data_IF_647096750856
#
_entry.id   IF_647096750856
#
_cell.length_a   1.000
_cell.length_b   1.000
_cell.length_c   1.000
_cell.angle_alpha   90.00
_cell.angle_beta   90.00
_cell.angle_gamma   90.00
#
_symmetry.space_group_name_H-M   'P 1'
#
loop_
_entity.id
_entity.type
_entity.pdbx_description
1 polymer ?
#
# COMPACT_ATOMS: atom_id res chain seq x y z
N UNK A 1 -15.59 12.95 -4.18
CA UNK A 1 -14.54 13.24 -5.18
C UNK A 1 -13.75 13.83 -4.54
N UNK A 2 -13.38 15.17 -4.17
CA UNK A 2 -12.50 15.79 -3.57
C UNK A 2 -11.79 15.62 -2.12
N UNK A 3 -12.73 14.60 -1.15
CA UNK A 3 -11.97 13.56 -0.59
C UNK A 3 -10.80 13.00 -0.45
N UNK A 4 -11.30 12.38 -1.52
CA UNK A 4 -10.36 11.38 -2.01
C UNK A 4 -9.35 11.65 -2.50
N UNK A 5 -9.41 12.20 -3.52
CA UNK A 5 -8.11 13.28 -4.33
C UNK A 5 -7.24 14.36 -3.44
N UNK A 6 -8.20 14.83 -2.25
CA UNK A 6 -7.42 15.16 -1.13
C UNK A 6 -6.30 14.11 -0.26
N UNK A 7 -7.10 13.04 0.02
CA UNK A 7 -6.20 12.58 1.09
C UNK A 7 -5.41 11.40 0.21
N UNK A 8 -5.53 11.25 -1.35
CA UNK A 8 -4.25 10.91 -2.05
C UNK A 8 -3.19 11.98 -2.24
N UNK A 9 -3.79 13.27 -2.52
CA UNK A 9 -2.30 13.92 -2.95
C UNK A 9 -1.73 14.48 -1.44
N UNK A 10 -2.87 15.13 -0.23
CA UNK A 10 -2.30 15.83 0.89
C UNK A 10 -2.40 14.99 2.02
N UNK A 11 -2.32 13.88 2.19
CA UNK A 11 -2.83 13.37 3.60
C UNK A 11 -1.53 13.35 4.34
N UNK A 12 -1.62 13.83 5.93
CA UNK A 12 -0.25 13.49 6.30
C UNK A 12 0.37 12.35 6.72
N UNK A 13 -0.90 11.43 7.19
CA UNK A 13 -0.67 9.82 7.80
C UNK A 13 -1.02 8.75 6.39
N UNK A 14 0.10 8.38 6.41
CA UNK A 14 0.15 6.81 5.41
C UNK A 14 0.83 5.48 6.00
N UNK A 15 0.55 4.36 5.60
CA UNK A 15 1.08 3.41 5.92
C UNK A 15 0.82 2.50 4.86
N UNK A 16 2.07 1.56 4.22
CA UNK A 16 2.16 0.90 3.31
C UNK A 16 2.25 -0.08 4.05
N UNK A 17 1.38 -0.96 3.41
CA UNK A 17 1.40 -2.58 3.99
C UNK A 17 2.07 -3.27 2.98
N UNK A 18 3.36 -4.42 3.19
CA UNK A 18 3.51 -5.50 2.61
C UNK A 18 2.61 -6.36 3.03
N UNK A 19 2.05 -7.22 1.31
CA UNK A 19 1.00 -8.13 1.42
C UNK A 19 1.49 -9.50 1.27
N UNK A 20 2.43 -9.56 0.49
CA UNK A 20 3.26 -10.82 -0.10
C UNK A 20 4.48 -10.92 0.51
N UNK A 21 4.71 -12.15 0.60
CA UNK A 21 5.53 -12.54 1.22
C UNK A 21 6.38 -13.38 0.18
N UNK A 22 7.29 -12.85 -0.28
CA UNK A 22 8.17 -13.66 -1.17
C UNK A 22 9.03 -15.31 -0.91
N UNK A 23 8.99 -15.25 0.64
CA UNK A 23 9.31 -16.78 1.49
C UNK A 23 8.46 -17.60 0.90
N UNK A 24 6.76 -17.00 0.71
CA UNK A 24 5.99 -18.46 0.60
C UNK A 24 5.43 -18.27 -0.65
N UNK A 25 5.06 -19.49 -1.81
CA UNK A 25 4.58 -19.81 -3.18
C UNK A 25 3.28 -20.58 -2.83
N UNK A 26 2.98 -20.03 -4.05
CA UNK A 26 1.44 -21.01 -4.95
C UNK A 26 0.43 -20.44 -3.84
N UNK A 27 -0.32 -21.79 -3.19
CA UNK A 27 -1.64 -21.29 -2.52
C UNK A 27 -1.11 -20.40 -1.63
N UNK A 28 0.07 -20.63 -0.41
CA UNK A 28 0.52 -20.34 0.77
C UNK A 28 0.73 -18.45 0.61
N UNK A 29 1.47 -18.07 -0.55
CA UNK A 29 1.29 -16.61 -0.48
C UNK A 29 0.05 -16.02 -1.04
N UNK A 30 -0.83 -16.14 -2.04
CA UNK A 30 -1.94 -15.97 -1.82
C UNK A 30 -3.03 -15.99 -0.71
N UNK A 31 -3.21 -17.32 0.80
CA UNK A 31 -3.10 -17.50 1.73
C UNK A 31 -2.83 -16.27 2.43
N UNK A 32 -1.75 -15.46 2.45
CA UNK A 32 -1.63 -14.58 3.62
C UNK A 32 -1.64 -13.22 3.28
N UNK A 33 -1.35 -12.59 1.82
CA UNK A 33 -2.23 -11.89 1.25
C UNK A 33 -3.38 -11.17 1.32
N UNK A 34 -4.05 -12.47 1.39
CA UNK A 34 -5.95 -12.68 1.65
C UNK A 34 -5.98 -12.23 3.10
N UNK A 35 -5.26 -13.34 3.90
CA UNK A 35 -5.06 -13.17 5.71
C UNK A 35 -4.74 -11.20 5.72
N UNK A 36 -3.80 -11.06 5.72
CA UNK A 36 -3.34 -9.56 5.80
C UNK A 36 -4.34 -8.13 4.58
N UNK A 37 -4.35 -8.30 3.62
CA UNK A 37 -5.54 -7.44 3.24
C UNK A 37 -7.23 -7.57 4.15
N UNK A 38 -7.40 -8.56 3.94
CA UNK A 38 -8.79 -8.89 5.06
C UNK A 38 -8.55 -8.50 5.78
N UNK A 39 -7.39 -8.52 7.30
CA UNK A 39 -7.66 -8.00 8.58
C UNK A 39 -6.90 -6.45 8.44
N UNK A 40 -6.45 -5.84 7.78
CA UNK A 40 -6.33 -4.26 7.29
C UNK A 40 -7.78 -4.17 7.13
N UNK A 41 -8.17 -4.34 6.01
CA UNK A 41 -9.67 -3.86 5.70
C UNK A 41 -10.88 -4.01 7.15
N UNK A 42 -10.82 -5.24 7.74
CA UNK A 42 -11.88 -4.78 9.23
C UNK A 42 -11.62 -4.63 10.35
N UNK A 43 -9.83 -3.89 10.27
CA UNK A 43 -9.72 -3.19 11.28
C UNK A 43 -10.15 -1.35 10.43
N UNK A 44 -9.86 -1.13 9.01
CA UNK A 44 -10.17 0.01 9.22
C UNK A 44 -12.13 0.58 9.34
N UNK A 45 -12.87 -0.56 8.28
CA UNK A 45 -14.00 -0.69 8.36
C UNK A 45 -14.81 -1.03 9.40
N UNK A 46 -16.05 -0.69 9.96
CA UNK A 46 -17.07 -0.90 10.97
C UNK A 46 -18.11 -1.17 9.88
N UNK A 47 -19.35 -2.04 10.25
CA UNK A 47 -20.42 -2.57 10.08
C UNK A 47 -21.06 -0.97 9.32
N UNK A 48 -21.31 0.06 10.32
CA UNK A 48 -21.91 1.44 10.47
C UNK A 48 -21.48 2.36 9.14
N UNK A 49 -20.15 1.83 9.13
CA UNK A 49 -19.72 2.89 8.16
C UNK A 49 -19.83 3.68 6.76
N UNK A 50 -20.27 4.55 6.14
CA UNK A 50 -20.12 4.96 5.06
C UNK A 50 -19.00 4.84 4.00
N UNK A 51 -19.18 3.83 3.00
CA UNK A 51 -17.90 3.53 2.24
C UNK A 51 -18.38 4.20 0.87
N UNK A 52 -17.85 4.89 0.31
CA UNK A 52 -17.46 5.13 -1.15
C UNK A 52 -15.94 4.27 -1.83
N UNK A 53 -16.95 3.16 -2.67
CA UNK A 53 -15.97 2.37 -3.83
C UNK A 53 -15.62 3.41 -5.21
N UNK A 54 -14.51 2.89 -5.25
CA UNK A 54 -14.50 4.03 -6.44
C UNK A 54 -13.30 3.09 -7.02
N UNK A 55 -13.84 3.05 -8.29
CA UNK A 55 -13.00 2.43 -9.38
C UNK A 55 -12.28 2.82 -10.30
N UNK A 56 -10.95 3.24 -10.88
CA UNK A 56 -10.68 3.93 -11.92
C UNK A 56 -9.79 2.96 -13.06
N UNK A 57 -10.43 3.66 -14.02
CA UNK A 57 -9.78 2.58 -15.45
C UNK A 57 -9.55 3.45 -16.46
N UNK A 58 -8.31 2.99 -16.91
CA UNK A 58 -7.19 4.37 -17.78
C UNK A 58 -7.46 3.67 -19.31
N UNK A 59 -8.04 4.25 -20.30
CA UNK A 59 -7.71 3.76 -21.26
C UNK A 59 -7.19 4.58 -22.29
N UNK A 60 -6.87 4.32 -23.30
CA UNK A 60 -6.49 4.94 -24.74
C UNK A 60 -7.45 5.68 -25.52
N UNK A 61 -7.89 7.15 -25.80
CA UNK A 61 -9.05 7.90 -25.62
C UNK A 61 -10.03 7.02 -27.06
N UNK A 62 -9.29 6.58 -28.21
CA UNK A 62 -10.02 6.01 -29.02
C UNK A 62 -10.75 4.85 -28.63
N UNK A 63 -10.34 4.15 -27.59
CA UNK A 63 -10.73 2.53 -26.89
C UNK A 63 -12.00 2.63 -26.63
N UNK A 64 -12.90 2.59 -27.95
CA UNK A 64 -14.61 2.66 -27.57
C UNK A 64 -15.49 1.19 -27.20
N UNK A 65 -14.94 0.51 -26.64
CA UNK A 65 -15.48 -0.48 -25.89
C UNK A 65 -15.86 0.01 -24.78
N UNK A 66 -17.63 0.05 -24.61
CA UNK A 66 -18.55 0.57 -23.31
C UNK A 66 -18.36 -1.17 -22.30
N UNK A 67 -17.04 -1.15 -21.69
CA UNK A 67 -17.61 -2.19 -20.81
C UNK A 67 -17.88 -1.24 -19.29
N UNK A 68 -19.28 -1.60 -19.37
CA UNK A 68 -19.77 -1.38 -17.72
C UNK A 68 -18.85 -1.82 -16.83
N UNK A 69 -18.41 -0.98 -16.35
CA UNK A 69 -17.59 -0.94 -14.79
C UNK A 69 -18.01 -2.34 -14.64
N UNK A 70 -17.20 -3.95 -14.29
CA UNK A 70 -17.16 -4.91 -13.47
C UNK A 70 -17.22 -4.77 -12.40
N UNK A 71 -17.19 -3.20 -11.33
CA UNK A 71 -17.40 -3.17 -10.19
C UNK A 71 -18.72 -4.00 -9.52
N UNK A 72 -19.58 -3.47 -10.04
CA UNK A 72 -21.06 -4.71 -9.89
C UNK A 72 -20.54 -6.08 -9.60
N UNK A 73 -19.63 -6.43 -9.85
CA UNK A 73 -19.26 -8.23 -9.33
C UNK A 73 -18.98 -8.39 -7.97
N UNK A 74 -18.64 -6.78 -7.64
CA UNK A 74 -17.36 -7.03 -6.15
C UNK A 74 -18.78 -6.56 -4.95
N UNK A 75 -20.13 -6.09 -5.66
CA UNK A 75 -20.92 -5.88 -4.71
C UNK A 75 -22.25 -7.34 -4.49
N UNK A 76 -22.93 -7.42 -3.47
CA UNK A 76 -23.67 -8.20 -3.01
C UNK A 76 -25.13 -7.98 -3.98
N UNK A 77 -25.41 -6.75 -3.41
CA UNK A 77 -26.99 -6.67 -4.07
C UNK A 77 -26.06 -5.88 -5.68
N UNK A 78 -26.82 -6.60 -6.20
CA UNK A 78 -26.85 -6.41 -8.19
C UNK A 78 -27.67 -4.84 -8.16
N UNK A 79 -28.85 -4.49 -7.43
CA UNK A 79 -29.31 -3.29 -7.62
C UNK A 79 -28.95 -2.11 -7.90
N UNK A 80 -27.88 -2.17 -6.67
CA UNK A 80 -26.64 -0.50 -6.67
C UNK A 80 -26.17 -0.44 -7.91
N UNK A 81 -26.52 -0.81 -9.09
CA UNK A 81 -25.67 -0.72 -9.98
C UNK A 81 -26.55 0.75 -10.65
N UNK A 82 -27.58 0.67 -10.34
CA UNK A 82 -28.55 1.86 -10.33
C UNK A 82 -28.47 3.32 -10.40
N UNK A 83 -27.38 3.17 -8.85
CA UNK A 83 -26.77 4.71 -8.30
C UNK A 83 -25.31 4.38 -8.47
N UNK A 84 -25.14 3.86 -9.44
CA UNK A 84 -23.29 3.86 -9.67
C UNK A 84 -23.05 5.11 -10.67
N UNK A 85 -22.10 6.47 -10.06
CA UNK A 85 -21.59 7.00 -10.95
C UNK A 85 -20.93 7.25 -11.45
N UNK A 86 -20.47 8.06 -12.88
CA UNK A 86 -19.27 8.06 -13.59
C UNK A 86 -19.26 8.88 -14.18
N UNK A 87 -17.73 9.73 -14.12
CA UNK A 87 -16.93 10.72 -14.99
C UNK A 87 -15.54 10.22 -15.84
N UNK A 88 -15.35 10.92 -16.52
CA UNK A 88 -14.02 11.25 -17.31
C UNK A 88 -13.15 12.02 -16.44
N UNK A 89 -12.39 11.80 -15.96
CA UNK A 89 -10.93 12.81 -15.38
C UNK A 89 -9.76 12.64 -16.61
N UNK A 90 -8.72 13.56 -16.65
CA UNK A 90 -7.59 13.16 -17.20
C UNK A 90 -6.37 11.87 -16.71
N UNK A 91 -5.75 11.35 -17.57
CA UNK A 91 -5.33 10.44 -17.36
C UNK A 91 -4.11 10.23 -15.54
N UNK A 92 -4.65 9.55 -15.11
CA UNK A 92 -3.90 9.22 -13.73
C UNK A 92 -2.75 9.02 -13.44
N UNK A 93 -1.83 9.08 -14.22
CA UNK A 93 -0.87 9.11 -13.94
C UNK A 93 0.53 9.95 -14.50
N UNK A 94 -0.28 10.65 -15.51
CA UNK A 94 0.11 11.61 -16.55
C UNK A 94 -0.84 12.53 -16.81
N UNK A 95 -1.41 13.72 -16.30
CA UNK A 95 -2.27 14.79 -16.56
C UNK A 95 -1.90 15.40 -17.99
N UNK A 96 -0.52 15.53 -18.24
CA UNK A 96 -0.42 15.98 -19.93
C UNK A 96 -0.54 15.18 -20.71
N UNK A 97 -0.93 13.92 -20.26
CA UNK A 97 -0.91 12.62 -21.32
C UNK A 97 -2.41 12.65 -22.07
N UNK A 98 -2.63 13.37 -23.12
CA UNK A 98 -3.87 13.56 -24.26
C UNK A 98 -4.50 12.55 -25.00
N UNK A 99 -3.82 11.73 -24.56
CA UNK A 99 -3.72 10.08 -25.69
C UNK A 99 -4.75 9.60 -24.99
N UNK A 100 -4.09 9.32 -23.25
CA UNK A 100 -5.23 8.45 -22.53
C UNK A 100 -6.45 9.05 -21.55
N UNK A 101 -7.14 8.49 -21.09
CA UNK A 101 -8.43 8.87 -20.21
C UNK A 101 -8.59 8.40 -19.23
N UNK A 102 -8.82 8.82 -18.14
CA UNK A 102 -9.74 7.72 -16.98
C UNK A 102 -10.81 7.80 -16.17
N UNK A 103 -11.52 6.43 -16.78
CA UNK A 103 -13.24 6.67 -16.19
C UNK A 103 -13.28 6.54 -15.20
N UNK A 104 -13.96 7.18 -14.30
CA UNK A 104 -13.73 7.24 -12.73
C UNK A 104 -14.82 6.57 -12.33
N UNK A 105 -15.67 5.71 -12.02
CA UNK A 105 -16.45 4.82 -11.24
C UNK A 105 -16.48 5.15 -9.74
N UNK A 106 -18.17 5.53 -8.85
CA UNK A 106 -18.18 5.51 -7.65
C UNK A 106 -19.76 5.29 -7.63
N UNK A 107 -19.41 4.03 -6.35
CA UNK A 107 -21.00 3.93 -5.90
C UNK A 107 -20.45 3.76 -3.98
N UNK A 108 -21.60 4.19 -3.36
CA UNK A 108 -21.94 4.09 -2.56
C UNK A 108 -22.04 2.84 -2.08
N UNK A 109 -21.58 2.02 -0.42
CA UNK A 109 -21.35 0.73 -0.53
C UNK A 109 -21.69 0.54 1.40
N UNK A 110 -22.30 -0.66 1.79
CA UNK A 110 -21.57 -0.78 2.77
C UNK A 110 -21.06 -2.10 3.42
N UNK A 111 -19.87 -2.18 4.57
CA UNK A 111 -19.82 -3.27 4.77
C UNK A 111 -19.58 -4.65 4.15
N UNK A 112 -20.63 -4.95 4.56
CA UNK A 112 -21.61 -6.42 4.53
C UNK A 112 -22.22 -6.48 2.62
N UNK A 113 -22.02 -5.38 1.89
CA UNK A 113 -22.58 -5.56 0.58
C UNK A 113 -21.16 -5.62 -0.28
N UNK A 114 -19.62 -5.81 0.35
CA UNK A 114 -18.49 -5.73 -0.37
C UNK A 114 -18.56 -7.39 0.05
N UNK A 115 -18.20 -8.03 -1.46
CA UNK A 115 -17.66 -9.66 -1.25
C UNK A 115 -16.37 -9.55 -1.71
N UNK A 116 -15.27 -8.74 -0.24
CA UNK A 116 -14.22 -8.67 -0.06
C UNK A 116 -13.61 -9.34 -0.49
N UNK A 117 -13.99 -11.04 0.03
CA UNK A 117 -12.93 -12.11 -1.13
C UNK A 117 -12.10 -12.20 -2.37
N UNK A 118 -14.05 -11.90 -2.95
CA UNK A 118 -13.93 -11.96 -4.12
C UNK A 118 -13.31 -10.88 -4.75
N UNK A 119 -12.97 -9.78 -4.34
CA UNK A 119 -12.13 -8.17 -4.45
C UNK A 119 -10.78 -8.49 -4.26
N UNK A 120 -10.52 -9.13 -3.26
CA UNK A 120 -8.94 -8.86 -3.03
C UNK A 120 -7.97 -10.37 -4.16
N UNK A 121 -9.12 -11.71 -4.21
CA UNK A 121 -8.61 -12.33 -4.91
C UNK A 121 -8.78 -11.66 -6.66
N UNK A 122 -9.29 -10.61 -6.93
CA UNK A 122 -9.43 -10.14 -8.23
C UNK A 122 -8.17 -9.02 -8.43
N UNK A 123 -7.85 -8.49 -7.54
CA UNK A 123 -6.76 -7.49 -7.56
C UNK A 123 -5.47 -8.51 -7.03
N UNK A 124 -5.09 -9.23 -6.57
CA UNK A 124 -4.18 -10.04 -6.23
C UNK A 124 -3.44 -11.04 -7.34
N UNK A 125 -4.41 -11.42 -8.30
CA UNK A 125 -4.62 -12.22 -9.14
C UNK A 125 -4.14 -11.27 -10.71
N UNK A 126 -4.28 -10.29 -10.89
CA UNK A 126 -3.54 -9.12 -11.81
C UNK A 126 -2.20 -9.62 -12.60
N UNK A 127 -1.47 -9.81 -12.00
CA UNK A 127 0.05 -10.10 -12.15
C UNK A 127 0.30 -11.16 -12.27
N UNK A 128 -0.18 -12.28 -12.33
CA UNK A 128 -0.64 -13.57 -12.49
C UNK A 128 -1.21 -14.02 -13.52
N UNK A 129 -1.97 -13.28 -14.19
CA UNK A 129 -2.91 -13.91 -15.45
C UNK A 129 -3.96 -14.67 -14.74
N UNK A 130 -3.98 -14.58 -13.50
CA UNK A 130 -5.08 -15.60 -12.90
C UNK A 130 -6.80 -15.37 -13.29
N UNK A 131 -7.91 -16.03 -13.31
CA UNK A 131 -9.10 -15.42 -13.07
C UNK A 131 -9.58 -15.84 -11.52
N UNK A 132 -10.26 -14.98 -10.60
CA UNK A 132 -11.11 -13.72 -11.17
C UNK A 132 -9.52 -12.74 -11.28
N UNK A 133 -10.10 -11.52 -12.63
CA UNK A 133 -8.84 -10.07 -12.24
C UNK A 133 -9.49 -9.05 -12.35
N UNK A 134 -9.25 -8.15 -11.75
CA UNK A 134 -9.73 -6.53 -12.24
C UNK A 134 -9.02 -5.93 -13.54
N UNK A 135 -9.52 -4.91 -13.77
CA UNK A 135 -9.11 -3.95 -14.94
C UNK A 135 -9.30 -2.50 -14.15
N UNK A 136 -7.61 -1.72 -13.94
CA UNK A 136 -7.77 -0.83 -13.28
C UNK A 136 -7.74 -0.58 -11.81
N UNK A 137 -7.79 0.54 -11.02
CA UNK A 137 -7.42 0.54 -9.71
C UNK A 137 -8.41 0.73 -8.64
N UNK A 138 -8.69 -0.12 -7.64
CA UNK A 138 -10.02 0.29 -6.69
C UNK A 138 -9.59 1.27 -5.26
N UNK A 139 -10.66 1.99 -4.85
CA UNK A 139 -9.78 2.60 -4.14
C UNK A 139 -11.61 2.26 -2.64
N UNK A 140 -11.23 2.22 -1.73
CA UNK A 140 -12.63 2.16 -1.04
C UNK A 140 -12.23 3.04 0.44
N UNK A 141 -12.86 4.26 0.47
CA UNK A 141 -13.20 5.27 0.98
C UNK A 141 -14.03 5.29 2.46
N UNK A 142 -13.61 5.48 3.31
CA UNK A 142 -14.48 5.40 4.40
C UNK A 142 -14.75 7.10 4.74
N UNK A 143 -16.24 7.43 4.62
CA UNK A 143 -16.45 8.58 4.79
C UNK A 143 -16.64 8.85 6.33
N UNK A 144 -17.34 8.12 6.99
CA UNK A 144 -17.24 8.33 8.31
C UNK A 144 -16.37 8.39 8.85
N UNK A 145 -14.94 7.55 8.86
CA UNK A 145 -13.41 8.14 9.23
C UNK A 145 -12.68 8.81 8.39
N UNK A 146 -12.98 8.72 7.30
CA UNK A 146 -11.65 9.78 6.31
C UNK A 146 -11.02 8.89 6.01
N UNK A 147 -11.10 8.26 5.70
CA UNK A 147 -9.79 6.79 5.68
C UNK A 147 -9.96 6.06 4.23
N UNK A 148 -8.48 5.78 3.99
CA UNK A 148 -8.93 5.20 2.50
C UNK A 148 -8.14 4.02 2.51
N UNK A 149 -8.41 2.78 1.96
CA UNK A 149 -8.02 1.61 1.40
C UNK A 149 -7.32 1.25 0.50
N UNK A 150 -6.62 1.13 -0.14
CA UNK A 150 -5.95 0.99 -1.60
C UNK A 150 -5.18 -0.18 -1.65
N UNK A 151 -5.87 -1.90 -1.85
CA UNK A 151 -4.82 -2.94 -2.61
C UNK A 151 -4.42 -2.77 -3.30
N UNK A 152 -3.42 -2.41 -4.46
CA UNK A 152 -2.74 -1.70 -6.05
C UNK A 152 -2.89 -3.55 -6.67
N UNK A 153 -1.53 -4.45 -5.72
CA UNK A 153 -1.19 -5.43 -6.46
C UNK A 153 -1.65 -6.72 -5.65
N UNK A 154 -0.62 -7.95 -5.87
CA UNK A 154 -0.37 -8.18 -4.87
C UNK A 154 0.32 -8.33 -3.41
N UNK A 155 1.78 -7.62 -3.63
CA UNK A 155 2.58 -7.09 -3.35
C UNK A 155 2.15 -5.96 -1.88
N UNK A 156 1.09 -5.08 -2.26
CA UNK A 156 1.26 -4.30 -1.06
C UNK A 156 -0.64 -3.38 -1.28
N UNK A 157 -0.15 -2.69 -0.10
CA UNK A 157 -1.59 -2.00 0.30
C UNK A 157 -1.80 -0.40 1.00
N UNK A 158 -1.95 0.00 0.58
CA UNK A 158 -1.68 1.59 1.30
C UNK A 158 -2.90 2.19 2.03
N UNK A 159 -3.06 2.48 3.36
CA UNK A 159 -4.00 3.57 3.74
C UNK A 159 -3.45 4.53 4.41
N UNK A 160 -4.47 5.69 4.16
CA UNK A 160 -3.86 7.00 3.96
C UNK A 160 -5.66 7.37 5.51
N UNK A 161 -5.06 9.09 5.77
CA UNK A 161 -5.97 9.63 6.49
C UNK A 161 -5.36 11.16 6.64
N UNK A 162 -6.01 12.04 7.56
CA UNK A 162 -5.74 13.18 8.13
C UNK A 162 -4.94 13.03 9.21
N UNK A 163 -5.84 11.95 9.83
CA UNK A 163 -5.65 12.19 11.46
C UNK A 163 -5.42 10.65 11.70
N UNK A 164 -4.16 11.02 12.30
CA UNK A 164 -3.15 9.54 13.03
C UNK A 164 -3.66 8.87 13.75
N UNK A 165 -4.78 9.27 14.54
CA UNK A 165 -5.51 8.28 15.63
C UNK A 165 -6.63 7.70 14.88
N UNK A 166 -6.85 7.68 13.13
CA UNK A 166 -7.82 7.19 12.86
C UNK A 166 -6.79 5.90 12.22
N UNK A 167 -5.60 6.04 12.41
CA UNK A 167 -4.50 5.13 11.74
C UNK A 167 -3.77 4.24 12.87
N UNK A 168 -3.59 4.92 14.05
CA UNK A 168 -2.71 4.17 15.08
C UNK A 168 -3.38 2.80 15.40
N UNK A 169 -4.48 2.25 15.36
CA UNK A 169 -4.72 1.01 15.29
C UNK A 169 -4.17 0.01 14.59
N UNK A 170 -4.31 0.38 13.35
CA UNK A 170 -3.66 0.01 12.29
C UNK A 170 -1.73 -0.49 12.53
N UNK A 171 -1.40 0.69 13.07
CA UNK A 171 0.07 0.84 13.25
C UNK A 171 0.52 0.15 14.17
N UNK A 172 -0.02 0.27 15.38
CA UNK A 172 0.04 -0.43 16.65
C UNK A 172 -0.14 -1.91 16.26
N UNK A 173 -0.83 -2.52 15.64
CA UNK A 173 -1.49 -3.89 15.91
C UNK A 173 -0.61 -4.66 14.54
N UNK A 174 -0.46 -4.16 13.84
CA UNK A 174 0.37 -4.65 12.14
C UNK A 174 1.95 -3.78 11.70
N UNK A 175 2.07 -3.48 12.61
CA UNK A 175 3.64 -2.38 12.62
C UNK A 175 4.54 -3.42 11.71
N UNK A 176 4.58 -4.75 12.43
CA UNK A 176 5.47 -5.66 11.43
C UNK A 176 5.38 -5.87 10.05
N UNK A 177 4.16 -6.10 9.16
CA UNK A 177 3.58 -5.81 8.24
C UNK A 177 4.12 -4.71 7.05
N UNK A 178 4.30 -3.75 7.79
CA UNK A 178 4.60 -2.15 7.50
C UNK A 178 5.75 -2.34 6.60
N UNK A 179 6.28 -2.24 5.03
CA UNK A 179 7.27 -2.18 4.19
C UNK A 179 8.50 -1.64 4.36
N UNK A 180 9.49 -2.13 4.59
CA UNK A 180 10.88 -1.90 5.24
C UNK A 180 11.27 -0.80 4.68
N UNK A 181 11.36 -0.59 3.00
CA UNK A 181 11.44 0.24 2.37
C UNK A 181 10.75 1.70 3.03
N UNK A 182 9.65 2.08 3.26
CA UNK A 182 8.76 3.12 3.72
C UNK A 182 9.21 3.35 5.66
N UNK A 183 9.07 2.19 6.13
CA UNK A 183 9.07 1.60 7.80
C UNK A 183 9.92 3.03 8.40
N UNK A 184 10.90 3.60 8.46
CA UNK A 184 11.48 5.04 8.75
C UNK A 184 10.47 5.76 8.82
N UNK A 185 10.04 6.37 7.64
CA UNK A 185 9.52 7.60 7.26
C UNK A 185 8.06 7.48 7.99
N UNK A 186 7.25 6.07 7.88
CA UNK A 186 5.95 5.83 8.50
C UNK A 186 6.56 5.92 10.01
N UNK A 187 7.20 4.98 11.00
CA UNK A 187 7.53 5.33 12.33
C UNK A 187 7.80 6.60 12.91
N UNK A 188 8.22 7.83 11.92
CA UNK A 188 8.37 8.79 12.45
C UNK A 188 6.91 9.96 12.39
N UNK A 189 6.14 9.29 11.66
CA UNK A 189 4.97 9.89 11.37
C UNK A 189 3.70 9.59 12.75
N UNK A 190 4.22 8.39 13.43
CA UNK A 190 3.93 8.22 14.68
C UNK A 190 4.45 7.99 15.94
N UNK A 191 5.82 8.72 15.25
CA UNK A 191 6.84 8.96 16.95
C UNK A 191 6.81 7.68 17.60
N UNK A 192 6.82 6.49 16.84
CA UNK A 192 7.15 4.88 17.24
C UNK A 192 8.15 4.22 16.68
N UNK A 193 8.34 3.30 16.96
CA UNK A 193 9.34 2.04 16.62
C UNK A 193 10.65 2.90 16.08
N UNK A 194 11.30 2.78 14.96
CA UNK A 194 12.66 3.15 14.51
C UNK A 194 12.44 4.71 14.47
N UNK A 195 11.62 5.62 14.65
CA UNK A 195 11.53 7.10 14.50
C UNK A 195 12.80 7.91 15.33
N UNK A 196 13.22 7.24 16.20
CA UNK A 196 14.78 8.17 16.67
C UNK A 196 15.74 7.22 15.87
N UNK A 197 15.79 6.42 14.72
CA UNK A 197 16.96 6.03 13.82
C UNK A 197 16.79 7.08 12.56
N UNK A 198 17.89 7.46 12.27
CA UNK A 198 18.33 8.74 11.23
C UNK A 198 19.50 7.74 10.75
N UNK A 199 19.36 7.86 9.48
CA UNK A 199 20.66 7.74 8.26
C UNK A 199 21.07 9.19 7.97
N UNK A 200 22.31 9.40 8.89
CA UNK A 200 23.23 10.43 8.15
C UNK A 200 23.41 10.58 6.99
N UNK A 201 23.45 12.00 6.70
CA UNK A 201 23.68 12.25 5.39
C UNK A 201 24.57 11.47 4.74
N UNK A 202 25.85 11.03 4.95
CA UNK A 202 26.68 10.61 4.25
C UNK A 202 26.85 8.94 4.36
N UNK A 203 25.92 8.52 5.16
CA UNK A 203 25.43 7.02 5.27
C UNK A 203 24.24 6.97 4.11
N UNK A 204 23.45 8.17 4.09
CA UNK A 204 21.97 7.66 2.73
C UNK A 204 23.22 7.99 1.89
N UNK A 205 23.99 8.95 1.36
CA UNK A 205 24.71 9.13 0.12
C UNK A 205 25.57 7.71 -0.25
N UNK A 206 25.93 6.95 0.90
CA UNK A 206 27.16 5.92 0.69
C UNK A 206 25.66 4.96 0.33
N UNK A 207 24.51 4.54 0.60
CA UNK A 207 23.45 3.61 0.37
C UNK A 207 22.60 3.74 -0.95
N UNK A 208 22.60 5.15 -1.29
CA UNK A 208 22.07 5.74 -2.98
C UNK A 208 23.25 5.40 -3.93
N UNK A 209 24.45 5.47 -3.45
CA UNK A 209 25.71 5.02 -4.40
C UNK A 209 25.53 3.32 -4.62
N UNK A 210 25.68 2.90 -3.43
CA UNK A 210 25.54 1.48 -3.61
C UNK A 210 24.25 1.19 -4.26
N UNK A 211 23.00 1.15 -4.00
CA UNK A 211 21.79 1.20 -4.54
C UNK A 211 21.96 1.31 -6.43
N UNK A 212 22.41 2.30 -6.73
CA UNK A 212 22.67 2.93 -8.27
C UNK A 212 23.41 1.58 -8.92
N UNK A 213 24.21 1.60 -8.09
CA UNK A 213 25.52 0.38 -8.77
C UNK A 213 24.57 -0.76 -8.94
N UNK A 214 24.38 -1.56 -8.33
CA UNK A 214 23.42 -2.64 -7.83
C UNK A 214 22.29 -2.68 -9.13
N UNK A 215 21.97 -1.47 -9.50
CA UNK A 215 20.70 -1.30 -10.19
C UNK A 215 21.55 -1.68 -11.97
N UNK A 216 22.53 -0.67 -11.97
CA UNK A 216 23.09 -1.03 -13.32
C UNK A 216 23.70 -2.93 -13.41
N UNK A 217 24.64 -3.15 -12.02
CA UNK A 217 24.69 -4.33 -12.37
C UNK A 217 23.49 -5.42 -12.68
N UNK A 218 23.01 -5.02 -11.62
CA UNK A 218 21.70 -6.69 -12.02
C UNK A 218 20.77 -5.89 -13.19
N UNK A 219 20.59 -4.99 -13.66
CA UNK A 219 19.50 -4.45 -14.86
C UNK A 219 18.68 -4.44 -14.71
N UNK A 220 17.85 -4.18 -13.66
CA UNK A 220 16.85 -3.79 -12.61
C UNK A 220 16.49 -2.56 -12.17
N UNK A 221 15.31 -1.58 -12.34
CA UNK A 221 15.12 -0.66 -12.36
C UNK A 221 14.50 -0.91 -10.38
N UNK A 222 14.71 -0.59 -9.54
CA UNK A 222 14.87 -0.52 -8.22
C UNK A 222 13.72 0.48 -7.97
N UNK A 223 13.38 1.52 -8.35
CA UNK A 223 12.12 2.45 -8.31
C UNK A 223 10.83 1.83 -8.89
N UNK A 224 10.80 0.61 -9.86
CA UNK A 224 9.57 -0.21 -10.44
C UNK A 224 9.59 -1.98 -9.74
N UNK A 225 10.49 -2.52 -9.24
CA UNK A 225 10.89 -3.62 -8.86
C UNK A 225 10.77 -3.66 -7.27
N UNK A 226 10.41 -3.97 -6.38
CA UNK A 226 10.39 -3.98 -5.35
C UNK A 226 10.78 -5.34 -4.79
N UNK A 227 11.12 -5.95 -5.45
CA UNK A 227 12.52 -7.40 -4.93
C UNK A 227 13.59 -7.21 -4.69
N UNK A 228 14.22 -5.62 -4.39
CA UNK A 228 15.22 -5.77 -3.81
C UNK A 228 15.36 -5.19 -2.74
N UNK A 229 16.31 -5.99 -1.89
CA UNK A 229 17.01 -5.72 -0.60
C UNK A 229 17.72 -4.66 -0.40
N UNK A 230 17.42 -3.53 0.42
CA UNK A 230 17.78 -2.38 0.81
C UNK A 230 18.57 -2.75 2.09
N UNK A 231 20.18 -2.44 2.02
CA UNK A 231 20.74 -3.07 3.48
C UNK A 231 21.39 -1.21 3.50
N UNK A 232 21.19 -1.31 5.15
CA UNK A 232 21.24 -0.22 5.80
C UNK A 232 22.11 -0.70 6.73
N UNK A 233 23.17 1.02 6.92
CA UNK A 233 24.37 0.18 8.08
C UNK A 233 23.82 1.53 8.70
N UNK A 234 24.40 1.20 10.17
CA UNK A 234 24.18 2.48 11.25
C UNK A 234 24.86 2.21 12.73
N UNK A 235 25.46 3.34 12.89
CA UNK A 235 26.04 3.68 14.00
C UNK A 235 25.06 3.65 15.14
N UNK A 236 25.28 2.96 16.15
CA UNK A 236 24.12 3.22 17.30
C UNK A 236 24.94 3.13 18.99
N UNK A 237 24.77 4.23 19.48
CA UNK A 237 25.61 4.42 20.69
C UNK A 237 25.14 3.33 21.74
N UNK A 238 25.49 2.75 22.32
CA UNK A 238 25.70 1.43 23.45
C UNK A 238 24.41 1.57 24.05
N UNK A 239 23.97 2.86 24.73
CA UNK A 239 22.72 3.19 25.45
C UNK A 239 22.13 2.85 25.16
N UNK A 240 21.44 2.77 23.64
CA UNK A 240 20.33 2.84 23.19
C UNK A 240 20.38 1.26 21.82
N UNK A 241 21.63 0.62 22.01
CA UNK A 241 21.50 -0.49 21.62
C UNK A 241 20.36 -2.21 21.82
N UNK A 242 20.10 -1.83 22.80
CA UNK A 242 19.09 -3.22 23.49
C UNK A 242 18.11 -2.67 22.90
N UNK A 243 17.32 -1.16 22.61
CA UNK A 243 15.86 -0.78 22.36
C UNK A 243 15.99 -1.28 21.22
N UNK A 244 16.58 -0.51 20.24
CA UNK A 244 16.52 -0.70 19.00
C UNK A 244 16.86 -2.27 18.38
N UNK A 245 17.62 -2.82 19.15
CA UNK A 245 17.50 -4.37 18.63
C UNK A 245 16.10 -4.52 18.83
N UNK A 246 15.54 -4.94 20.52
CA UNK A 246 14.20 -5.37 20.26
C UNK A 246 13.25 -4.83 19.49
N UNK A 247 13.58 -3.43 18.66
CA UNK A 247 12.02 -3.05 17.85
C UNK A 247 12.84 -3.80 16.69
N UNK A 248 13.77 -3.55 16.20
CA UNK A 248 14.41 -4.44 14.92
C UNK A 248 13.85 -5.82 14.69
N UNK A 249 14.12 -6.03 15.77
CA UNK A 249 13.65 -7.66 15.62
C UNK A 249 11.93 -8.20 15.65
N UNK A 250 11.77 -6.99 15.93
CA UNK A 250 10.06 -6.85 15.28
C UNK A 250 9.57 -6.84 13.75
N UNK A 251 10.91 -5.96 13.16
CA UNK A 251 10.53 -5.55 11.82
C UNK A 251 10.90 -6.78 10.69
N UNK A 252 10.62 -6.92 9.46
CA UNK A 252 11.22 -7.55 8.24
C UNK A 252 12.74 -7.77 8.32
N UNK A 253 13.42 -6.85 9.07
CA UNK A 253 14.89 -6.34 8.51
C UNK A 253 15.88 -7.95 9.19
N UNK A 254 16.54 -8.41 8.50
CA UNK A 254 18.07 -9.00 8.43
C UNK A 254 18.99 -8.53 9.20
N UNK A 255 18.95 -8.60 10.95
CA UNK A 255 20.11 -7.93 11.70
C UNK A 255 21.52 -8.38 11.58
N UNK A 256 22.57 -7.98 11.12
CA UNK A 256 23.49 -8.54 10.86
C UNK A 256 24.77 -7.42 12.35
N UNK A 257 24.94 -7.70 13.27
CA UNK A 257 25.46 -7.28 14.37
C UNK A 257 27.39 -7.22 14.39
N UNK A 258 27.98 -6.56 14.10
CA UNK A 258 28.97 -6.29 14.46
C UNK A 258 29.67 -5.57 15.68
N UNK A 259 29.91 -5.55 16.45
CA UNK A 259 30.62 -5.10 17.84
C UNK A 259 32.19 -4.49 17.52
N UNK A 260 32.30 -3.27 17.06
CA UNK A 260 33.22 -2.28 17.65
C UNK A 260 33.69 -2.01 19.33
N UNK A 261 34.85 -3.28 19.45
CA UNK A 261 35.32 -2.61 20.64
C UNK A 261 36.53 -1.73 20.32
N UNK A 262 35.85 -0.53 20.89
CA UNK A 262 37.04 0.85 20.94
C UNK A 262 38.21 0.59 21.74
N UNK A 263 39.09 -0.11 21.41
CA UNK A 263 40.47 0.04 22.24
C UNK A 263 40.49 1.29 22.38
N UNK A 264 40.91 1.57 23.45
CA UNK A 264 41.49 3.07 24.13
C UNK A 264 43.09 3.13 24.21
#
# INVERSE_FOLDING_TARGET
MELLDRLMKNSNYWIRFELGLIQLEGKEYFAEIHHRATTIFNTLFDKNDEILMVNFISNHIDYKKNNLPRIIRFIRNKKMIYSLKCKTIPYEYDEEDIEMETKQYSLNVKKDDIRLRYLIQSISNQDFALKPMINGSIYLLNLTKETVFHMYDDRGCDVYSFDEEKLLPLYSNFKNWILDYDRIQIDRKFEQGLFNLYETSIEMEERLELNENKVKEIGINLFQVNTCYTTHKLEIPKKYAEECLSEMTQTGLKLILNRRIMTL
#
